data_IF_315702356356
#
_entry.id   IF_315702356356
#
_cell.length_a   1.000
_cell.length_b   1.000
_cell.length_c   1.000
_cell.angle_alpha   90.00
_cell.angle_beta   90.00
_cell.angle_gamma   90.00
#
_symmetry.space_group_name_H-M   'P 1'
#
loop_
_entity.id
_entity.type
_entity.pdbx_description
1 polymer ?
#
# COMPACT_ATOMS: atom_id res chain seq x y z
N UNK A 1 -57.43 -2.12 -63.85
CA UNK A 1 -56.61 -2.66 -64.29
C UNK A 1 -55.40 -2.60 -63.36
N UNK A 2 -54.34 -3.52 -62.92
CA UNK A 2 -54.13 -4.68 -62.94
C UNK A 2 -54.87 -5.72 -61.88
N UNK A 3 -54.72 -6.92 -61.75
CA UNK A 3 -54.91 -8.11 -60.49
C UNK A 3 -53.54 -9.13 -60.44
N UNK A 4 -53.88 -9.77 -59.11
CA UNK A 4 -52.26 -10.72 -59.17
C UNK A 4 -51.38 -10.70 -58.54
N UNK A 5 -51.18 -11.30 -57.47
CA UNK A 5 -51.38 -12.57 -56.80
C UNK A 5 -50.11 -12.62 -55.22
N UNK A 6 -50.79 -13.19 -54.64
CA UNK A 6 -50.50 -14.14 -53.55
C UNK A 6 -49.23 -14.58 -53.01
N UNK A 7 -48.75 -14.66 -52.24
CA UNK A 7 -47.97 -16.17 -51.46
C UNK A 7 -48.01 -16.05 -50.27
N UNK A 8 -48.88 -17.34 -49.12
CA UNK A 8 -49.39 -17.19 -48.12
C UNK A 8 -47.96 -18.13 -47.44
N UNK A 9 -47.51 -17.85 -45.78
CA UNK A 9 -46.37 -19.02 -45.44
C UNK A 9 -46.97 -19.22 -43.98
N UNK A 10 -46.90 -20.07 -43.62
CA UNK A 10 -47.77 -20.68 -42.46
C UNK A 10 -46.13 -21.80 -41.86
N UNK A 11 -46.27 -21.20 -40.79
CA UNK A 11 -44.87 -21.72 -39.64
C UNK A 11 -45.44 -21.87 -38.10
N UNK A 12 -45.74 -22.82 -37.56
CA UNK A 12 -46.04 -23.31 -36.53
C UNK A 12 -44.78 -23.34 -35.51
N UNK A 13 -45.09 -22.79 -34.74
CA UNK A 13 -43.88 -23.44 -33.54
C UNK A 13 -44.59 -23.51 -31.88
N UNK A 14 -44.03 -25.14 -31.93
CA UNK A 14 -44.33 -25.72 -30.17
C UNK A 14 -43.68 -25.09 -29.66
N UNK A 15 -44.08 -25.03 -27.85
CA UNK A 15 -42.91 -24.41 -26.85
C UNK A 15 -41.99 -25.37 -26.30
N UNK A 16 -41.40 -24.62 -25.42
CA UNK A 16 -40.35 -25.24 -23.85
C UNK A 16 -40.75 -24.36 -23.17
N UNK A 17 -40.52 -24.54 -21.82
CA UNK A 17 -40.61 -24.36 -20.94
C UNK A 17 -38.80 -24.32 -20.38
N UNK A 18 -38.36 -23.41 -20.48
CA UNK A 18 -36.37 -23.50 -20.10
C UNK A 18 -36.54 -23.07 -18.86
N UNK A 19 -35.84 -24.09 -18.06
CA UNK A 19 -35.41 -24.44 -17.13
C UNK A 19 -34.01 -23.25 -16.51
N UNK A 20 -34.25 -22.50 -15.25
CA UNK A 20 -33.21 -21.66 -15.34
C UNK A 20 -31.87 -21.92 -14.30
N UNK A 21 -31.26 -22.15 -15.34
CA UNK A 21 -29.90 -22.45 -15.39
C UNK A 21 -29.36 -21.22 -14.69
N UNK A 22 -28.51 -21.43 -13.39
CA UNK A 22 -27.81 -20.56 -12.80
C UNK A 22 -26.72 -20.27 -13.71
N UNK A 23 -26.53 -18.65 -13.61
CA UNK A 23 -25.50 -18.21 -14.23
C UNK A 23 -24.35 -18.07 -13.64
N UNK A 24 -22.99 -18.19 -14.01
CA UNK A 24 -21.91 -18.12 -12.55
C UNK A 24 -21.57 -16.70 -13.23
N UNK A 25 -21.49 -16.40 -11.70
CA UNK A 25 -20.70 -14.88 -11.64
C UNK A 25 -19.34 -14.37 -12.41
N UNK A 26 -19.38 -13.67 -13.29
CA UNK A 26 -18.49 -13.25 -14.29
C UNK A 26 -17.76 -12.35 -13.37
N UNK A 27 -16.43 -12.20 -13.04
CA UNK A 27 -16.41 -10.93 -12.25
C UNK A 27 -15.46 -10.19 -13.22
N UNK A 28 -16.08 -8.70 -13.23
CA UNK A 28 -15.99 -7.54 -14.64
C UNK A 28 -14.74 -7.45 -14.84
N UNK A 29 -14.55 -7.64 -16.15
CA UNK A 29 -13.41 -7.15 -16.76
C UNK A 29 -13.06 -5.87 -16.84
N UNK A 30 -12.70 -5.16 -16.12
CA UNK A 30 -12.42 -3.65 -15.90
C UNK A 30 -11.84 -3.34 -16.93
N UNK A 31 -12.34 -3.00 -18.41
CA UNK A 31 -12.32 -2.36 -19.20
C UNK A 31 -10.79 -1.09 -19.15
N UNK A 32 -9.67 -1.40 -19.19
CA UNK A 32 -8.32 -0.55 -19.21
C UNK A 32 -8.23 0.90 -21.06
N UNK A 33 -8.81 1.34 -20.43
CA UNK A 33 -8.53 2.71 -21.30
C UNK A 33 -7.05 2.41 -20.76
N UNK A 34 -6.10 2.83 -22.38
CA UNK A 34 -4.68 2.67 -22.08
C UNK A 34 -4.12 3.75 -20.90
N UNK A 35 -3.75 3.07 -19.86
CA UNK A 35 -3.12 4.26 -18.61
C UNK A 35 -2.03 5.14 -18.70
N UNK A 36 -2.22 6.43 -18.65
CA UNK A 36 -1.23 7.06 -18.74
C UNK A 36 0.29 6.39 -18.27
N UNK A 37 1.13 6.14 -19.11
CA UNK A 37 2.63 5.75 -17.94
C UNK A 37 2.92 6.58 -16.87
N UNK A 38 2.78 5.79 -15.79
CA UNK A 38 3.02 6.08 -14.58
C UNK A 38 4.13 7.10 -14.24
N UNK A 39 3.85 8.37 -13.53
CA UNK A 39 5.21 9.35 -13.49
C UNK A 39 6.28 8.58 -12.34
N UNK A 40 7.36 8.69 -12.93
CA UNK A 40 8.63 8.18 -12.60
C UNK A 40 8.64 7.77 -11.05
N UNK A 41 8.07 9.31 -9.88
CA UNK A 41 7.67 8.34 -8.68
C UNK A 41 6.73 7.68 -8.51
N UNK A 42 5.93 7.58 -9.26
CA UNK A 42 4.78 6.43 -8.96
C UNK A 42 5.00 5.22 -9.52
N UNK A 43 6.10 5.02 -10.57
CA UNK A 43 6.69 3.78 -10.49
C UNK A 43 7.79 3.40 -9.33
N UNK A 44 8.52 4.36 -8.83
CA UNK A 44 9.10 4.07 -7.35
C UNK A 44 8.34 3.46 -6.18
N UNK A 45 7.05 4.33 -5.82
CA UNK A 45 6.63 4.08 -4.89
C UNK A 45 5.39 2.51 -5.07
N UNK A 46 5.24 2.47 -6.61
CA UNK A 46 4.99 1.17 -6.68
C UNK A 46 5.70 -0.18 -6.31
N UNK A 47 7.35 0.27 -6.72
CA UNK A 47 8.41 -0.97 -6.71
C UNK A 47 8.30 -1.00 -4.65
N UNK A 48 8.15 -0.26 -3.91
CA UNK A 48 8.41 -0.06 -2.85
C UNK A 48 7.44 -0.96 -2.04
N UNK A 49 6.31 -0.37 -2.52
CA UNK A 49 4.33 -1.08 -2.15
C UNK A 49 4.70 -2.67 -2.09
N UNK A 50 5.35 -2.77 -3.74
CA UNK A 50 5.61 -4.40 -4.39
C UNK A 50 6.49 -5.19 -3.44
N UNK A 51 7.77 -4.62 -3.09
CA UNK A 51 8.59 -5.28 -2.27
C UNK A 51 8.36 -5.60 -0.94
N UNK A 52 7.57 -4.56 -0.17
CA UNK A 52 7.12 -4.61 1.10
C UNK A 52 5.97 -6.12 1.17
N UNK A 53 4.76 -5.92 0.27
CA UNK A 53 4.24 -7.02 0.28
C UNK A 53 4.88 -8.32 -0.15
N UNK A 54 5.92 -8.23 -0.87
CA UNK A 54 6.37 -10.06 -0.84
C UNK A 54 7.16 -10.12 0.38
N UNK A 55 7.69 -9.29 1.28
CA UNK A 55 8.77 -9.16 2.40
C UNK A 55 7.74 -9.45 3.74
N UNK A 56 6.43 -9.13 3.67
CA UNK A 56 5.12 -9.55 4.65
C UNK A 56 4.69 -10.72 4.49
N UNK A 57 5.32 -11.94 3.16
CA UNK A 57 4.97 -13.06 2.94
C UNK A 57 5.39 -14.18 3.82
N UNK A 58 5.38 -13.86 5.28
CA UNK A 58 6.12 -14.39 6.24
C UNK A 58 4.71 -15.43 6.63
N UNK A 59 5.06 -16.47 7.24
CA UNK A 59 4.32 -17.63 8.13
C UNK A 59 3.95 -17.22 9.44
N UNK A 60 2.77 -17.30 9.63
CA UNK A 60 2.07 -17.13 11.06
C UNK A 60 2.43 -18.31 12.31
N UNK A 61 2.86 -17.79 12.99
CA UNK A 61 3.79 -18.46 14.13
C UNK A 61 2.71 -19.08 14.92
N UNK A 62 1.45 -18.03 15.27
CA UNK A 62 0.40 -18.36 16.18
C UNK A 62 0.49 -17.29 17.21
N UNK A 63 1.75 -17.16 17.33
CA UNK A 63 2.23 -16.01 18.64
C UNK A 63 1.71 -14.87 18.15
N UNK A 64 0.53 -13.67 18.98
CA UNK A 64 0.43 -12.71 18.13
C UNK A 64 1.66 -11.55 18.26
N UNK A 65 2.14 -11.99 19.80
CA UNK A 65 3.75 -10.76 20.06
C UNK A 65 4.83 -11.00 18.87
N UNK A 66 4.70 -12.61 18.56
CA UNK A 66 5.90 -12.44 17.53
C UNK A 66 5.55 -11.85 16.05
N UNK A 67 4.53 -12.27 15.84
CA UNK A 67 3.48 -12.28 14.42
C UNK A 67 3.58 -10.74 14.18
N UNK A 68 3.02 -9.77 15.05
CA UNK A 68 2.97 -8.84 15.08
C UNK A 68 4.28 -7.86 14.19
N UNK A 69 5.33 -8.27 15.17
CA UNK A 69 6.72 -7.77 15.06
C UNK A 69 7.01 -8.52 13.66
N UNK A 70 7.30 -9.38 13.36
CA UNK A 70 7.73 -10.55 12.39
C UNK A 70 7.04 -9.21 11.14
N UNK A 71 5.98 -9.00 11.35
CA UNK A 71 5.69 -8.33 9.76
C UNK A 71 5.59 -6.97 9.94
N UNK A 72 5.30 -6.17 11.07
CA UNK A 72 5.95 -5.17 11.15
C UNK A 72 7.38 -4.48 10.59
N UNK A 73 8.48 -5.18 10.63
CA UNK A 73 9.63 -4.72 10.19
C UNK A 73 9.71 -4.96 9.04
N UNK A 74 9.14 -5.83 8.32
CA UNK A 74 8.64 -5.83 6.76
C UNK A 74 7.88 -4.82 6.56
N UNK A 75 6.83 -4.01 6.76
CA UNK A 75 5.79 -3.57 6.56
C UNK A 75 6.26 -1.80 6.88
N UNK A 76 7.22 -1.34 7.78
CA UNK A 76 8.03 -0.23 8.38
C UNK A 76 9.15 0.31 7.46
N UNK A 77 9.16 -1.36 6.76
CA UNK A 77 10.95 -0.79 5.32
C UNK A 77 10.31 -0.10 4.66
N UNK A 78 8.98 -0.90 3.93
CA UNK A 78 8.31 -0.49 2.60
C UNK A 78 8.15 0.84 2.93
N UNK A 79 7.55 1.39 4.32
CA UNK A 79 7.14 2.96 4.36
C UNK A 79 8.77 3.90 4.56
N UNK A 80 9.70 3.25 5.43
CA UNK A 80 11.02 4.19 4.89
C UNK A 80 11.62 4.44 3.41
N UNK A 81 11.17 2.81 2.42
CA UNK A 81 11.29 3.02 1.09
C UNK A 81 10.75 4.09 0.37
N UNK A 82 9.28 4.26 0.61
CA UNK A 82 8.49 5.22 -0.01
C UNK A 82 8.70 6.53 0.26
N UNK A 83 9.06 6.83 1.81
CA UNK A 83 9.58 8.03 2.49
C UNK A 83 10.90 8.28 1.67
N UNK A 84 11.95 7.66 1.17
CA UNK A 84 12.61 7.92 0.93
C UNK A 84 12.55 8.33 -1.02
N UNK A 85 11.22 7.63 -1.61
CA UNK A 85 10.94 8.30 -2.68
C UNK A 85 10.40 9.71 -2.71
N UNK A 86 9.80 9.63 -1.83
CA UNK A 86 9.13 11.46 -1.33
C UNK A 86 10.22 12.61 -1.07
N UNK A 87 11.39 12.01 -0.25
CA UNK A 87 12.81 12.97 -0.32
C UNK A 87 12.89 13.43 -1.13
N UNK A 88 13.03 12.71 -2.45
CA UNK A 88 13.73 13.00 -3.79
C UNK A 88 12.62 13.71 -4.21
N UNK A 89 11.39 13.03 -4.72
CA UNK A 89 9.93 13.70 -5.29
C UNK A 89 9.22 14.94 -5.34
N UNK A 90 8.71 14.58 -4.07
CA UNK A 90 8.46 15.40 -3.46
C UNK A 90 8.14 17.15 -3.38
N UNK A 91 7.15 18.31 -3.57
CA UNK A 91 7.98 19.09 -3.96
C UNK A 91 7.06 19.99 -2.54
N UNK A 92 6.03 19.46 -1.72
CA UNK A 92 5.42 20.15 -0.83
C UNK A 92 6.35 19.89 0.24
N UNK A 93 6.66 21.16 1.31
CA UNK A 93 7.70 20.96 2.16
C UNK A 93 6.64 19.85 3.78
N UNK A 94 5.87 20.32 3.71
CA UNK A 94 4.88 19.05 4.94
C UNK A 94 5.44 17.55 4.36
N UNK A 95 4.93 17.10 3.36
CA UNK A 95 5.42 15.82 2.74
C UNK A 95 6.90 15.36 2.82
N UNK A 96 7.54 16.26 2.48
CA UNK A 96 8.85 16.31 2.91
C UNK A 96 9.30 16.04 4.04
N UNK A 97 9.03 16.72 5.37
CA UNK A 97 9.30 16.62 6.77
C UNK A 97 8.31 15.35 7.38
N UNK A 98 7.20 14.97 6.98
CA UNK A 98 6.61 13.68 7.08
C UNK A 98 7.17 12.65 6.52
N UNK A 99 7.69 12.82 5.52
CA UNK A 99 8.98 11.07 5.63
C UNK A 99 9.81 11.37 5.87
N UNK A 100 10.57 12.36 6.23
CA UNK A 100 11.87 12.37 7.41
C UNK A 100 11.37 11.64 8.48
N UNK A 101 10.33 12.43 8.94
CA UNK A 101 9.93 12.05 10.36
C UNK A 101 9.34 10.46 10.31
N UNK A 102 8.41 9.75 9.01
CA UNK A 102 9.00 8.16 8.83
C UNK A 102 10.17 7.31 8.92
N UNK A 103 11.03 8.27 8.45
CA UNK A 103 12.42 7.20 8.41
C UNK A 103 13.18 7.24 9.68
N UNK A 104 13.36 8.07 10.15
CA UNK A 104 13.33 8.26 11.22
C UNK A 104 13.05 6.81 12.83
N UNK A 105 11.72 7.58 12.76
CA UNK A 105 10.57 6.65 13.55
C UNK A 105 11.05 5.31 13.25
N UNK A 106 10.54 4.62 12.07
CA UNK A 106 10.10 3.36 11.63
C UNK A 106 11.82 2.58 11.69
N UNK A 107 12.77 3.40 11.49
CA UNK A 107 13.95 2.80 11.70
C UNK A 107 14.34 2.50 13.03
N UNK A 108 13.56 3.76 14.05
CA UNK A 108 13.80 2.80 15.60
C UNK A 108 13.01 1.54 16.07
N UNK A 109 11.92 1.47 15.63
CA UNK A 109 10.75 0.86 15.72
C UNK A 109 11.53 -0.67 15.30
N UNK A 110 11.65 -0.58 14.35
CA UNK A 110 12.84 -2.14 13.40
C UNK A 110 13.79 -2.17 14.45
N UNK A 111 15.03 -1.47 15.02
CA UNK A 111 15.94 -1.68 15.91
C UNK A 111 15.12 -2.50 17.50
N UNK A 112 14.16 -1.94 17.52
CA UNK A 112 13.31 -2.37 19.22
C UNK A 112 12.90 -3.75 18.81
N UNK A 113 11.95 -3.97 17.87
CA UNK A 113 11.29 -5.16 17.16
C UNK A 113 12.89 -6.20 16.98
N UNK A 114 13.19 -6.04 16.39
CA UNK A 114 14.65 -6.86 16.17
C UNK A 114 15.15 -7.08 17.67
N UNK A 115 15.97 -6.57 18.50
CA UNK A 115 16.18 -6.71 19.19
C UNK A 115 15.40 -7.20 20.53
N UNK A 116 13.96 -7.64 20.30
CA UNK A 116 12.77 -8.12 21.19
C UNK A 116 13.23 -9.43 20.91
N UNK A 117 12.51 -9.41 19.49
CA UNK A 117 12.73 -11.16 18.75
C UNK A 117 14.27 -11.92 18.69
N UNK A 118 15.32 -11.25 18.98
CA UNK A 118 16.81 -11.80 19.15
C UNK A 118 16.49 -12.41 20.26
N UNK A 119 16.26 -11.74 21.53
CA UNK A 119 16.23 -12.13 22.97
C UNK A 119 15.03 -13.02 23.42
N UNK A 120 14.40 -13.29 22.14
CA UNK A 120 13.46 -14.85 22.09
C UNK A 120 14.33 -15.76 20.85
N UNK A 121 15.25 -15.56 20.63
CA UNK A 121 15.53 -16.67 19.40
C UNK A 121 14.74 -16.71 17.90
N UNK A 122 14.19 -15.42 18.02
CA UNK A 122 13.48 -15.68 16.50
C UNK A 122 14.09 -14.93 15.77
N UNK A 123 14.58 -15.52 14.67
CA UNK A 123 15.50 -14.86 13.81
C UNK A 123 14.58 -14.05 12.55
N UNK A 124 14.89 -13.36 11.60
CA UNK A 124 13.81 -12.35 10.84
C UNK A 124 14.94 -12.25 9.72
N UNK A 125 14.62 -12.82 9.07
CA UNK A 125 15.10 -13.09 7.73
C UNK A 125 15.85 -11.36 6.99
N UNK A 126 17.18 -11.61 6.45
CA UNK A 126 18.08 -10.78 6.11
C UNK A 126 17.38 -10.38 5.16
N UNK A 127 16.89 -9.20 4.73
CA UNK A 127 16.19 -8.40 3.48
C UNK A 127 15.72 -6.90 3.82
N UNK A 128 15.90 -6.49 4.90
CA UNK A 128 15.00 -5.15 4.63
C UNK A 128 16.27 -4.03 5.08
N UNK A 129 17.57 -4.18 4.97
CA UNK A 129 18.56 -3.60 6.09
C UNK A 129 19.41 -3.01 4.97
N UNK A 130 18.37 -1.86 4.71
CA UNK A 130 19.60 -0.51 3.83
C UNK A 130 19.62 0.30 5.45
N UNK A 131 20.67 0.55 5.60
CA UNK A 131 21.15 1.40 6.98
C UNK A 131 20.95 2.83 6.85
N UNK A 132 20.46 3.72 6.80
CA UNK A 132 20.47 5.52 6.68
C UNK A 132 21.33 5.66 7.78
N UNK A 133 22.46 6.78 7.56
CA UNK A 133 23.17 7.43 8.72
C UNK A 133 22.28 8.69 8.60
N UNK A 134 21.72 8.92 9.71
CA UNK A 134 21.20 10.21 9.42
C UNK A 134 22.57 11.19 9.55
N UNK A 135 22.53 12.87 8.85
CA UNK A 135 23.08 13.60 8.77
C UNK A 135 22.63 14.62 10.66
N UNK A 136 23.58 15.49 10.45
CA UNK A 136 23.66 16.67 11.13
C UNK A 136 22.20 17.62 11.37
N UNK A 137 22.21 17.39 10.02
CA UNK A 137 20.43 18.35 10.08
C UNK A 137 19.33 17.33 9.38
N UNK A 138 18.93 16.56 10.66
CA UNK A 138 17.92 15.28 10.64
C UNK A 138 16.49 16.49 11.32
N UNK A 139 15.43 15.88 11.17
CA UNK A 139 14.59 16.39 12.35
C UNK A 139 14.63 16.55 13.18
N UNK A 140 14.97 15.32 13.91
CA UNK A 140 15.47 15.42 15.41
C UNK A 140 16.58 16.52 15.75
N UNK A 141 17.38 17.04 15.35
CA UNK A 141 18.07 17.71 15.76
C UNK A 141 17.56 19.48 15.46
N UNK A 142 16.86 19.52 14.83
CA UNK A 142 15.99 20.52 14.57
C UNK A 142 14.58 20.44 15.54
N UNK A 143 14.22 21.95 15.72
CA UNK A 143 13.09 22.43 16.71
C UNK A 143 12.26 21.42 16.70
N UNK A 144 11.75 20.72 17.52
CA UNK A 144 10.14 19.91 18.01
C UNK A 144 9.06 19.80 17.55
N UNK A 145 8.84 21.32 16.47
CA UNK A 145 7.62 21.41 16.26
C UNK A 145 7.78 21.73 14.83
N UNK A 146 8.60 21.49 14.15
CA UNK A 146 8.83 22.34 12.40
C UNK A 146 8.42 21.35 11.62
N UNK A 147 6.79 21.62 11.39
CA UNK A 147 6.13 21.57 10.10
C UNK A 147 5.12 20.98 10.05
N UNK A 148 3.97 20.57 11.29
CA UNK A 148 2.73 19.88 11.58
C UNK A 148 1.91 20.53 11.01
N UNK A 149 0.62 19.34 10.40
CA UNK A 149 -0.53 19.80 9.75
C UNK A 149 -1.12 20.76 11.31
N UNK A 150 -0.66 20.39 11.92
CA UNK A 150 -1.42 21.49 13.20
C UNK A 150 -0.74 22.59 13.24
N UNK A 151 0.11 23.09 12.77
CA UNK A 151 0.94 24.58 12.41
C UNK A 151 0.32 25.12 11.14
N UNK A 152 0.32 23.91 10.67
CA UNK A 152 -0.63 24.84 9.25
C UNK A 152 -1.98 25.38 9.46
N UNK A 153 -2.45 24.83 10.81
CA UNK A 153 -3.92 25.47 11.68
C UNK A 153 -3.55 25.79 12.68
N UNK A 154 -2.32 26.10 13.26
CA UNK A 154 -2.31 26.90 14.73
C UNK A 154 -2.73 25.86 15.60
N UNK A 155 -2.23 24.84 16.08
CA UNK A 155 -2.76 23.56 17.03
C UNK A 155 -1.93 23.01 17.09
N UNK A 156 -1.06 21.87 18.36
CA UNK A 156 0.04 20.96 18.39
C UNK A 156 -0.40 20.08 18.15
N UNK A 157 0.50 19.08 17.82
CA UNK A 157 1.44 18.19 17.11
C UNK A 157 2.26 17.28 17.91
N UNK A 158 2.59 16.90 18.47
CA UNK A 158 3.67 15.81 19.10
C UNK A 158 3.90 14.39 18.48
N UNK A 159 4.83 14.04 18.14
CA UNK A 159 5.77 12.65 17.66
C UNK A 159 6.09 11.87 19.15
N UNK A 160 5.35 11.30 19.04
CA UNK A 160 5.73 10.20 20.33
C UNK A 160 4.79 10.41 21.44
N UNK A 161 3.97 10.84 21.58
CA UNK A 161 2.69 10.76 22.40
C UNK A 161 1.96 9.02 22.73
N UNK A 162 2.75 7.93 23.02
CA UNK A 162 2.68 6.75 23.14
C UNK A 162 1.95 7.00 24.28
N UNK A 163 0.43 5.82 24.29
CA UNK A 163 -0.38 6.19 24.89
C UNK A 163 0.33 5.83 26.61
N UNK A 164 -0.42 7.30 27.24
CA UNK A 164 -0.19 7.14 28.99
C UNK A 164 -1.22 6.47 29.32
#
# INVERSE_FOLDING_TARGET
MWRHACLLGAGLFLGAAGVTLAQPHDHMRHGSAPRAADAPATREFKAAHETMMRNMSLPYTGDPDVDFRVQMIPHHQGAIDMARVAMRQAKDPWTRQLAESIIVEQQREIAEMRAWLAQRGVAVPAGTDRPHVMGADSYRARNPEAGTRAEAAGQSWAPGSGIR
#
